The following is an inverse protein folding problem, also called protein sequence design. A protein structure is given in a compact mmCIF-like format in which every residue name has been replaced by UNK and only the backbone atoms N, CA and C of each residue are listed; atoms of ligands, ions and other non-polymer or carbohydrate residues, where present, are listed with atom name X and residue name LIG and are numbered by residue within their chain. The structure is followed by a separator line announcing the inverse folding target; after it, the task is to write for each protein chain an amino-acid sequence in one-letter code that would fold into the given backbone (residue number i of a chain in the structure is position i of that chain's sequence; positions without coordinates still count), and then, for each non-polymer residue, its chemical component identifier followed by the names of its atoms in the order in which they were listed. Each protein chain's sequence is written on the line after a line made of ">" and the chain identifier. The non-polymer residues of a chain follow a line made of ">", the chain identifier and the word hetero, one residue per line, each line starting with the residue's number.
data_IF_763670085469
#
_entry.id   IF_763670085469
#
_cell.length_a   1.000
_cell.length_b   1.000
_cell.length_c   1.000
_cell.angle_alpha   90.00
_cell.angle_beta   90.00
_cell.angle_gamma   90.00
#
_symmetry.space_group_name_H-M   'P 1'
#
loop_
_entity.id
_entity.type
_entity.pdbx_description
1 polymer ?
#
# COMPACT_ATOMS: atom_id res chain seq x y z
N UNK A 1 77.87 -19.70 49.72
CA UNK A 1 76.90 -19.38 48.92
C UNK A 1 75.70 -19.24 49.73
N UNK A 2 75.41 -17.94 49.40
CA UNK A 2 74.12 -17.30 50.81
C UNK A 2 73.22 -18.28 50.66
N UNK A 3 72.31 -18.57 51.81
CA UNK A 3 71.51 -19.38 51.85
C UNK A 3 70.09 -18.60 50.74
N UNK A 4 69.52 -18.93 50.20
CA UNK A 4 68.62 -18.56 49.41
C UNK A 4 66.66 -18.90 50.16
N UNK A 5 66.88 -17.78 50.78
CA UNK A 5 65.38 -17.58 51.41
C UNK A 5 64.40 -17.94 50.97
N UNK A 6 64.45 -19.17 51.30
CA UNK A 6 63.24 -20.18 50.33
C UNK A 6 61.53 -20.42 50.61
N UNK A 7 61.94 -19.27 51.85
CA UNK A 7 60.16 -18.55 52.14
C UNK A 7 59.64 -17.81 51.56
N UNK A 8 60.21 -16.79 50.80
CA UNK A 8 60.31 -15.29 50.56
C UNK A 8 60.29 -15.63 49.26
N UNK A 9 60.90 -16.54 48.04
CA UNK A 9 60.88 -17.32 47.06
C UNK A 9 59.51 -17.95 46.43
N UNK A 10 58.65 -18.56 47.87
CA UNK A 10 57.51 -19.13 47.64
C UNK A 10 56.23 -18.33 47.91
N UNK A 11 56.46 -17.13 48.87
CA UNK A 11 55.48 -16.54 48.79
C UNK A 11 55.13 -15.47 47.48
N UNK A 12 56.93 -15.09 47.00
CA UNK A 12 56.50 -14.35 45.52
C UNK A 12 55.86 -15.10 44.52
N UNK A 13 56.24 -16.70 44.25
CA UNK A 13 55.55 -17.22 43.29
C UNK A 13 54.23 -17.26 43.43
N UNK A 14 53.66 -17.42 44.76
CA UNK A 14 52.18 -17.59 45.32
C UNK A 14 51.15 -16.67 44.66
N UNK A 15 51.95 -15.52 44.57
CA UNK A 15 51.44 -14.14 44.33
C UNK A 15 51.64 -13.87 42.88
N UNK A 16 52.52 -14.26 42.17
CA UNK A 16 52.31 -14.43 40.89
C UNK A 16 51.22 -15.24 39.97
N UNK A 17 51.69 -16.76 40.58
CA UNK A 17 50.60 -17.32 40.33
C UNK A 17 49.06 -16.80 40.55
N UNK A 18 48.40 -16.27 41.37
CA UNK A 18 47.23 -16.23 41.54
C UNK A 18 47.28 -14.59 41.20
N UNK A 19 47.89 -13.81 40.29
CA UNK A 19 48.04 -12.86 39.57
C UNK A 19 47.37 -12.99 38.20
N UNK A 20 48.26 -14.55 38.06
CA UNK A 20 48.67 -14.89 36.71
C UNK A 20 47.24 -15.51 36.19
N UNK A 21 46.70 -16.22 37.43
CA UNK A 21 44.99 -16.87 36.74
C UNK A 21 44.35 -15.68 36.79
N UNK A 22 43.74 -14.74 37.67
CA UNK A 22 43.03 -13.78 37.81
C UNK A 22 43.18 -12.75 36.55
N UNK A 23 44.31 -12.59 36.16
CA UNK A 23 44.85 -11.87 34.49
C UNK A 23 43.83 -13.02 33.23
N UNK A 24 44.71 -14.05 33.85
CA UNK A 24 43.89 -15.38 32.87
C UNK A 24 42.06 -14.95 32.56
N UNK A 25 41.77 -15.42 33.85
CA UNK A 25 40.30 -15.18 34.11
C UNK A 25 39.68 -13.79 33.59
N UNK A 26 40.23 -12.49 33.73
CA UNK A 26 39.83 -11.81 33.45
C UNK A 26 40.06 -11.24 31.65
N UNK A 27 41.01 -11.96 30.92
CA UNK A 27 41.38 -12.20 29.44
C UNK A 27 39.55 -13.00 29.26
N UNK A 28 39.81 -14.07 29.64
CA UNK A 28 38.26 -15.45 29.02
C UNK A 28 36.94 -14.13 29.30
N UNK A 29 37.05 -13.70 30.24
CA UNK A 29 35.98 -12.86 30.91
C UNK A 29 35.47 -11.92 29.64
N UNK A 30 36.58 -11.19 29.37
CA UNK A 30 36.37 -10.19 27.79
C UNK A 30 36.35 -10.72 26.78
N UNK A 31 37.11 -11.71 26.69
CA UNK A 31 36.47 -12.18 25.29
C UNK A 31 34.88 -12.76 25.07
N UNK A 32 34.74 -13.42 26.08
CA UNK A 32 33.41 -13.94 26.74
C UNK A 32 32.03 -12.76 26.55
N UNK A 33 32.41 -11.37 27.21
CA UNK A 33 31.25 -10.57 26.89
C UNK A 33 31.42 -9.92 25.54
N UNK A 34 32.56 -9.88 24.81
CA UNK A 34 32.80 -9.73 23.36
C UNK A 34 31.78 -10.30 22.03
N UNK A 35 31.97 -11.48 22.61
CA UNK A 35 31.23 -12.70 21.89
C UNK A 35 29.63 -12.18 22.03
N UNK A 36 29.25 -12.65 23.55
CA UNK A 36 27.72 -12.03 24.04
C UNK A 36 27.18 -10.93 23.57
N UNK A 37 28.06 -10.02 23.70
CA UNK A 37 27.18 -8.51 23.07
C UNK A 37 27.38 -8.29 21.40
N UNK A 38 28.20 -9.43 20.91
CA UNK A 38 28.26 -9.18 19.46
C UNK A 38 27.11 -10.15 18.51
N UNK A 39 26.85 -11.37 19.61
CA UNK A 39 25.27 -12.18 19.45
C UNK A 39 24.36 -11.16 19.84
N UNK A 40 24.22 -10.26 20.80
CA UNK A 40 22.82 -9.69 21.10
C UNK A 40 23.12 -8.33 19.79
N UNK A 41 23.77 -7.73 19.45
CA UNK A 41 23.77 -6.76 18.24
C UNK A 41 23.25 -7.29 17.34
N UNK A 42 23.63 -8.79 16.80
CA UNK A 42 23.33 -9.39 15.55
C UNK A 42 21.61 -9.61 15.77
N UNK A 43 21.35 -9.94 17.14
CA UNK A 43 20.01 -10.56 17.15
C UNK A 43 18.96 -9.10 16.79
N UNK A 44 19.25 -7.87 17.53
CA UNK A 44 18.80 -6.56 17.43
C UNK A 44 18.74 -6.60 16.02
N UNK A 45 19.89 -6.28 15.12
CA UNK A 45 20.09 -6.00 13.93
C UNK A 45 19.05 -6.80 12.70
N UNK A 46 19.12 -8.60 12.82
CA UNK A 46 17.58 -9.50 12.44
C UNK A 46 16.69 -8.92 12.43
N UNK A 47 16.27 -8.81 13.69
CA UNK A 47 14.82 -8.21 13.99
C UNK A 47 14.51 -6.50 13.44
N UNK A 48 15.31 -5.68 13.48
CA UNK A 48 15.18 -4.60 12.39
C UNK A 48 15.34 -4.34 10.78
N UNK A 49 15.84 -5.37 10.84
CA UNK A 49 16.14 -5.92 8.95
C UNK A 49 14.83 -6.08 8.87
N UNK A 50 14.31 -7.32 9.41
CA UNK A 50 12.81 -8.10 9.41
C UNK A 50 11.94 -7.53 9.35
N UNK A 51 12.04 -6.41 10.57
CA UNK A 51 11.07 -5.26 9.97
C UNK A 51 10.68 -4.35 9.02
N UNK A 52 11.75 -4.23 8.65
CA UNK A 52 11.93 -2.76 7.73
C UNK A 52 11.68 -3.70 6.35
N UNK A 53 12.30 -5.32 5.47
CA UNK A 53 11.68 -5.75 4.54
C UNK A 53 10.20 -5.51 4.97
N UNK A 54 9.66 -6.33 6.01
CA UNK A 54 8.08 -6.21 5.98
C UNK A 54 7.46 -4.89 5.81
N UNK A 55 8.20 -3.81 6.38
CA UNK A 55 7.03 -2.45 5.81
C UNK A 55 7.80 -2.06 4.68
N UNK A 56 8.65 -2.46 3.45
CA UNK A 56 9.27 -2.28 2.61
C UNK A 56 8.30 -3.14 1.46
N UNK A 57 8.07 -4.23 1.88
CA UNK A 57 7.62 -5.13 1.03
C UNK A 57 5.44 -4.92 1.01
N UNK A 58 5.09 -4.13 2.30
CA UNK A 58 3.95 -3.55 2.00
C UNK A 58 3.82 -2.24 1.59
N UNK A 59 4.83 -1.30 1.63
CA UNK A 59 4.69 -0.10 0.53
C UNK A 59 5.01 -0.66 -0.88
N UNK A 60 6.01 -1.63 -1.16
CA UNK A 60 5.36 -2.18 -2.38
C UNK A 60 4.13 -2.60 -3.07
N UNK A 61 3.43 -3.48 -2.10
CA UNK A 61 2.21 -3.99 -2.42
C UNK A 61 0.91 -2.36 -2.36
N UNK A 62 1.17 -1.46 -1.38
CA UNK A 62 0.33 -0.31 -2.00
C UNK A 62 0.69 0.02 -3.29
N UNK A 63 1.84 0.27 -3.58
CA UNK A 63 2.39 1.25 -4.76
C UNK A 63 2.04 0.67 -5.70
N UNK A 64 1.48 -0.85 -6.06
CA UNK A 64 1.49 -1.89 -6.93
C UNK A 64 -0.28 -1.99 -7.03
N UNK A 65 -1.01 -1.48 -6.01
CA UNK A 65 -2.61 -1.48 -6.04
C UNK A 65 -2.77 0.59 -6.50
N UNK A 66 -1.76 1.14 -5.87
CA UNK A 66 -2.23 2.46 -7.19
C UNK A 66 -1.86 2.38 -8.19
N UNK A 67 -0.85 1.76 -8.49
CA UNK A 67 -0.31 1.81 -10.13
C UNK A 67 -1.60 0.82 -10.83
N UNK A 68 -2.48 -0.36 -10.58
CA UNK A 68 -3.84 -1.01 -11.15
C UNK A 68 -4.97 0.31 -11.09
N UNK A 69 -4.98 0.76 -9.86
CA UNK A 69 -6.02 2.20 -10.02
C UNK A 69 -5.87 3.48 -10.95
N UNK A 70 -4.43 3.23 -11.07
CA UNK A 70 -4.31 4.74 -11.88
C UNK A 70 -4.53 3.56 -13.73
N UNK A 71 -4.16 2.69 -13.52
CA UNK A 71 -4.63 1.95 -15.17
C UNK A 71 -5.94 1.98 -15.58
N UNK A 72 -6.44 1.36 -14.45
CA UNK A 72 -8.36 1.59 -14.65
C UNK A 72 -9.02 3.10 -14.67
N UNK A 73 -8.20 4.00 -14.02
CA UNK A 73 -8.62 4.96 -14.17
C UNK A 73 -8.32 5.85 -15.72
N UNK A 74 -7.16 5.36 -16.65
CA UNK A 74 -7.15 5.44 -18.03
C UNK A 74 -7.16 4.83 -19.00
N UNK A 75 -7.93 3.62 -18.51
CA UNK A 75 -8.99 2.69 -18.87
C UNK A 75 -10.66 3.42 -18.94
N UNK A 76 -10.91 4.07 -18.03
CA UNK A 76 -12.33 4.55 -18.17
C UNK A 76 -11.99 5.97 -19.14
N UNK A 77 -11.29 6.48 -18.94
CA UNK A 77 -11.34 7.63 -19.42
C UNK A 77 -10.95 7.63 -21.15
N UNK A 78 -11.34 6.37 -22.02
CA UNK A 78 -11.15 5.83 -22.82
C UNK A 78 -12.37 5.50 -23.87
N UNK A 79 -13.62 5.30 -22.70
CA UNK A 79 -14.86 5.25 -23.08
C UNK A 79 -15.78 6.50 -23.54
N UNK A 80 -16.11 6.64 -24.53
CA UNK A 80 -16.61 7.60 -24.99
C UNK A 80 -18.21 7.67 -25.50
N UNK A 81 -18.21 5.99 -25.61
CA UNK A 81 -19.84 5.96 -26.29
C UNK A 81 -21.09 5.16 -25.32
N UNK A 82 -22.08 5.11 -25.27
CA UNK A 82 -22.99 4.34 -24.78
C UNK A 82 -23.84 3.39 -24.88
N UNK A 83 -22.42 2.91 -24.83
CA UNK A 83 -23.44 1.04 -25.39
C UNK A 83 -23.58 0.50 -24.07
N UNK A 84 -24.64 -0.33 -24.07
CA UNK A 84 -24.52 -1.19 -22.88
C UNK A 84 -23.41 -2.21 -22.42
N UNK A 85 -22.72 -2.75 -23.17
CA UNK A 85 -21.42 -3.32 -23.41
C UNK A 85 -20.53 -2.68 -22.37
N UNK A 86 -20.34 -1.36 -22.96
CA UNK A 86 -19.23 -0.26 -22.61
C UNK A 86 -19.70 0.25 -21.09
N UNK A 87 -20.86 0.25 -20.97
CA UNK A 87 -21.60 0.68 -19.50
C UNK A 87 -21.16 -0.50 -18.09
N UNK A 88 -21.47 -1.87 -18.53
CA UNK A 88 -20.55 -2.87 -17.79
C UNK A 88 -19.30 -2.84 -17.66
N UNK A 89 -18.66 -2.83 -18.64
CA UNK A 89 -17.50 -2.73 -18.54
C UNK A 89 -16.46 -1.32 -17.26
N UNK A 90 -17.08 -0.24 -17.83
CA UNK A 90 -17.12 1.15 -16.72
C UNK A 90 -17.73 0.66 -15.55
N UNK A 91 -18.85 -0.03 -15.11
CA UNK A 91 -18.97 -0.02 -13.69
C UNK A 91 -18.45 -1.52 -13.12
N UNK A 92 -17.24 -2.64 -14.24
CA UNK A 92 -16.76 -3.30 -13.93
C UNK A 92 -15.17 -2.59 -12.78
N UNK A 93 -14.62 -1.70 -14.19
CA UNK A 93 -13.55 -1.23 -13.68
C UNK A 93 -13.82 -0.19 -12.42
N UNK A 94 -14.69 0.19 -11.97
CA UNK A 94 -15.22 0.81 -11.17
C UNK A 94 -14.85 0.37 -9.98
N UNK A 95 -15.24 -0.40 -10.03
CA UNK A 95 -15.91 -1.15 -9.05
C UNK A 95 -14.36 -2.07 -8.59
N UNK A 96 -13.57 -2.50 -9.29
CA UNK A 96 -12.24 -3.01 -8.96
C UNK A 96 -11.33 -1.95 -8.82
N UNK A 97 -11.38 -0.38 -9.33
CA UNK A 97 -10.55 0.79 -8.54
C UNK A 97 -11.07 0.71 -7.03
N UNK A 98 -12.60 0.77 -6.73
CA UNK A 98 -13.10 1.10 -5.08
C UNK A 98 -12.70 -0.20 -4.43
N UNK A 99 -12.81 -1.62 -5.36
CA UNK A 99 -11.86 -3.02 -4.06
C UNK A 99 -10.98 -2.89 -3.92
N UNK A 100 -9.70 -2.03 -4.77
CA UNK A 100 -8.53 -2.09 -4.29
C UNK A 100 -8.41 -0.94 -3.84
N UNK A 101 -8.68 0.10 -3.66
CA UNK A 101 -8.90 1.46 -2.65
C UNK A 101 -8.60 0.91 -1.64
N UNK A 102 -10.13 0.24 -0.78
CA UNK A 102 -10.31 -0.54 -0.17
C UNK A 102 -9.44 -1.32 0.56
N UNK A 103 -9.07 -2.13 -0.23
CA UNK A 103 -7.71 -2.76 0.52
C UNK A 103 -6.83 -2.31 0.73
N UNK A 104 -6.48 -1.11 0.10
CA UNK A 104 -5.73 -0.11 0.42
C UNK A 104 -5.79 0.44 1.54
N UNK A 105 -6.51 1.27 2.17
CA UNK A 105 -7.71 1.61 3.54
C UNK A 105 -7.08 0.66 4.71
N UNK A 106 -7.54 -0.82 4.15
CA UNK A 106 -7.22 -1.62 5.54
C UNK A 106 -5.35 -1.89 5.58
N UNK A 107 -4.49 -1.99 4.49
CA UNK A 107 -3.29 -2.29 5.36
C UNK A 107 -2.73 -0.68 5.61
N UNK A 108 -3.39 0.25 5.24
CA UNK A 108 -2.90 1.69 6.15
C UNK A 108 -3.85 1.23 7.48
N UNK A 109 -4.82 0.91 7.56
CA UNK A 109 -5.75 0.63 9.34
C UNK A 109 -4.87 -0.25 10.11
N UNK A 110 -4.37 -1.17 9.36
CA UNK A 110 -3.70 -1.89 10.34
C UNK A 110 -2.30 -1.70 10.49
N UNK A 111 -1.64 -0.58 10.12
CA UNK A 111 -0.38 0.19 10.11
C UNK A 111 -0.55 1.00 11.42
N UNK A 112 -0.25 1.03 12.48
CA UNK A 112 -0.53 2.41 13.45
C UNK A 112 0.67 3.04 13.60
N UNK A 113 1.72 2.69 12.61
CA UNK A 113 3.24 3.55 11.86
C UNK A 113 2.74 5.01 11.84
N UNK A 114 3.13 5.79 12.57
CA UNK A 114 3.16 7.16 12.54
C UNK A 114 4.19 7.88 11.34
N UNK A 115 4.68 6.70 10.11
CA UNK A 115 5.45 7.58 9.36
C UNK A 115 4.71 8.01 8.03
N UNK A 116 4.85 9.07 8.13
CA UNK A 116 4.81 10.08 7.13
C UNK A 116 4.88 9.84 5.52
N UNK A 117 5.07 8.46 5.31
CA UNK A 117 4.59 8.05 3.92
C UNK A 117 2.98 7.14 3.92
N UNK A 118 2.57 6.94 5.10
CA UNK A 118 1.17 6.15 5.53
C UNK A 118 0.24 7.44 5.32
N UNK A 119 0.72 8.73 5.82
CA UNK A 119 -0.51 9.66 5.24
C UNK A 119 -0.33 10.38 3.99
N UNK A 120 0.40 9.95 3.46
CA UNK A 120 0.15 10.17 2.17
C UNK A 120 -0.46 9.25 1.27
N UNK A 121 -0.12 7.86 1.26
CA UNK A 121 -0.87 6.85 1.21
C UNK A 121 -2.89 6.75 1.22
N UNK A 122 -3.24 7.38 2.58
CA UNK A 122 -4.38 7.77 3.01
C UNK A 122 -4.70 8.97 2.17
N UNK A 123 -4.16 9.36 2.17
CA UNK A 123 -4.62 10.99 1.17
C UNK A 123 -4.86 10.64 -0.03
N UNK A 124 -4.30 10.24 -0.95
CA UNK A 124 -4.14 10.06 -2.31
C UNK A 124 -5.20 8.73 -1.92
N UNK A 125 -5.34 7.70 -0.84
CA UNK A 125 -6.73 7.19 -1.09
C UNK A 125 -7.88 7.62 -0.66
N UNK A 126 -7.83 8.71 -0.08
CA UNK A 126 -9.40 9.41 -0.26
C UNK A 126 -9.60 9.86 -1.73
N UNK A 127 -8.49 10.31 -2.15
CA UNK A 127 -8.33 11.20 -3.46
C UNK A 127 -8.93 9.84 -4.63
N UNK A 128 -8.49 8.95 -4.66
CA UNK A 128 -9.02 7.99 -5.35
C UNK A 128 -10.69 7.81 -5.12
N UNK A 129 -11.36 8.00 -3.65
CA UNK A 129 -12.59 7.85 -4.07
C UNK A 129 -13.43 8.84 -4.13
N UNK A 130 -12.59 10.27 -4.47
CA UNK A 130 -13.03 11.53 -4.83
C UNK A 130 -13.65 11.06 -6.22
N UNK A 131 -12.54 10.86 -6.73
CA UNK A 131 -12.49 10.42 -8.27
C UNK A 131 -13.36 9.60 -8.99
N UNK A 132 -13.38 8.30 -7.98
CA UNK A 132 -14.21 7.62 -8.17
C UNK A 132 -15.36 7.87 -8.15
N UNK A 133 -16.05 8.68 -7.06
CA UNK A 133 -17.53 9.50 -7.34
C UNK A 133 -17.60 10.31 -8.41
N UNK A 134 -17.00 11.24 -8.35
CA UNK A 134 -16.85 11.79 -9.83
C UNK A 134 -17.17 11.18 -11.06
N UNK A 135 -16.18 10.22 -11.29
CA UNK A 135 -16.83 9.46 -12.85
C UNK A 135 -18.26 8.62 -12.58
N UNK A 136 -18.64 8.17 -11.35
CA UNK A 136 -19.88 7.35 -11.07
C UNK A 136 -20.91 8.45 -11.69
N UNK A 137 -20.49 9.85 -10.81
CA UNK A 137 -21.84 10.55 -10.81
C UNK A 137 -21.69 11.36 -12.80
N UNK A 138 -20.64 11.26 -13.02
CA UNK A 138 -20.66 11.34 -14.53
C UNK A 138 -20.93 10.58 -15.49
N UNK A 139 -21.06 9.44 -15.20
CA UNK A 139 -21.56 7.92 -15.77
C UNK A 139 -23.26 8.38 -15.92
N UNK A 140 -23.91 8.44 -14.31
CA UNK A 140 -25.11 8.48 -14.32
C UNK A 140 -25.64 9.51 -15.29
N UNK A 141 -25.06 10.84 -15.21
CA UNK A 141 -25.63 12.03 -15.98
C UNK A 141 -24.97 11.70 -17.38
N UNK A 142 -23.91 10.67 -17.84
CA UNK A 142 -24.42 10.54 -19.31
C UNK A 142 -25.70 10.11 -19.44
N UNK A 143 -25.54 8.99 -18.98
CA UNK A 143 -26.96 8.14 -19.29
C UNK A 143 -28.04 8.95 -19.17
N UNK A 144 -28.43 9.24 -18.50
CA UNK A 144 -29.58 10.49 -18.66
C UNK A 144 -29.73 11.50 -19.68
N UNK A 145 -28.27 12.04 -19.92
CA UNK A 145 -28.53 12.72 -21.34
C UNK A 145 -29.25 12.25 -22.44
N UNK A 146 -28.76 11.06 -23.07
CA UNK A 146 -28.59 10.24 -23.80
C UNK A 146 -30.02 9.74 -23.77
N UNK A 147 -30.63 9.45 -22.94
CA UNK A 147 -32.18 8.80 -22.35
C UNK A 147 -32.89 10.02 -22.93
N UNK A 148 -32.82 11.24 -22.25
CA UNK A 148 -33.69 12.40 -22.77
C UNK A 148 -33.56 13.31 -23.84
N UNK A 149 -32.25 12.73 -25.25
CA UNK A 149 -32.08 12.74 -26.37
C UNK A 149 -32.65 11.63 -27.17
N UNK A 150 -33.26 10.20 -26.75
CA UNK A 150 -33.68 9.61 -27.55
C UNK A 150 -35.53 10.09 -27.32
N UNK A 151 -36.11 10.56 -26.02
CA UNK A 151 -37.28 10.68 -26.45
C UNK A 151 -37.46 11.61 -27.14
N UNK A 152 -36.07 12.74 -26.92
CA UNK A 152 -36.57 13.82 -27.91
C UNK A 152 -36.56 13.61 -29.43
N UNK A 153 -35.72 13.03 -29.50
CA UNK A 153 -35.63 12.00 -31.50
C UNK A 153 -37.22 11.54 -31.44
N UNK A 154 -37.77 10.81 -30.61
CA UNK A 154 -38.97 10.15 -30.94
C UNK A 154 -40.00 10.42 -30.42
N UNK A 155 -40.31 11.96 -29.76
CA UNK A 155 -41.74 13.25 -29.65
C UNK A 155 -40.92 13.73 -31.32
N UNK A 156 -39.95 14.16 -31.63
CA UNK A 156 -39.80 15.01 -32.82
C UNK A 156 -40.30 14.14 -34.10
N UNK A 157 -39.78 12.88 -34.50
CA UNK A 157 -40.30 11.64 -34.67
C UNK A 157 -42.11 11.65 -34.82
N UNK A 158 -42.26 11.66 -33.97
CA UNK A 158 -44.45 11.43 -33.70
C UNK A 158 -44.70 12.39 -34.03
N UNK A 159 -44.23 13.89 -33.58
CA UNK A 159 -44.74 15.04 -34.07
C UNK A 159 -44.49 15.41 -35.73
N UNK A 160 -43.57 14.78 -36.42
CA UNK A 160 -43.11 14.56 -37.80
C UNK A 160 -44.10 13.63 -38.72
N UNK A 161 -44.60 12.56 -38.11
CA UNK A 161 -45.35 11.94 -38.47
C UNK A 161 -46.67 12.17 -38.49
N UNK A 162 -47.30 12.88 -37.28
CA UNK A 162 -48.54 13.47 -37.19
C UNK A 162 -49.02 14.82 -38.26
N UNK A 163 -47.52 15.47 -38.54
CA UNK A 163 -47.66 17.14 -39.48
C UNK A 163 -47.94 15.85 -40.31
N UNK A 164 -47.58 15.08 -41.37
CA UNK A 164 -47.12 14.59 -42.20
C UNK A 164 -48.58 13.86 -42.55
N UNK A 165 -49.14 13.13 -41.78
CA UNK A 165 -50.43 12.59 -41.46
C UNK A 165 -51.46 13.81 -41.71
N UNK A 166 -51.62 14.52 -41.27
CA UNK A 166 -52.25 16.76 -41.54
C UNK A 166 -52.25 16.71 -42.57
N UNK A 167 -51.06 16.67 -42.93
CA UNK A 167 -50.80 17.34 -44.52
C UNK A 167 -50.90 16.74 -45.63
N UNK A 168 -51.29 15.15 -45.51
CA UNK A 168 -51.81 14.17 -46.67
C UNK A 168 -53.55 13.90 -46.13
N UNK A 169 -54.04 15.00 -45.05
CA UNK A 169 -55.29 14.56 -45.37
C UNK A 169 -56.03 13.54 -45.03
N UNK A 170 -55.48 12.35 -44.51
CA UNK A 170 -55.64 11.09 -44.07
C UNK A 170 -55.90 11.01 -42.51
N UNK A 171 -57.16 11.89 -42.55
CA UNK A 171 -57.98 10.81 -41.50
C UNK A 171 -59.34 11.10 -41.72
N UNK A 172 -59.28 9.59 -42.15
CA UNK A 172 -60.54 9.20 -42.75
C UNK A 172 -60.73 8.09 -41.47
N UNK A 173 -62.20 7.97 -40.69
CA UNK A 173 -62.35 7.06 -39.54
C UNK A 173 -61.87 5.20 -40.14
#
# INVERSE_FOLDING_TARGET
>A
MKPINAQELSRSYRIFILNFILLTSFALICVYLFFASSKYEYEILEDKVKKTDQLLSKRKEINTRFDMISLRFKELSKYTSINSEELNNQAILLEDIQNNNFKIKEMIKKQQSGASSFLLYKKMSDDVTQMAGIEDSLFTTRFQIENVRTQMESCLHTNQAAADRLRAGRFRR
#
